data_IF_633395949679
#
_entry.id   IF_633395949679
#
_cell.length_a   1.000
_cell.length_b   1.000
_cell.length_c   1.000
_cell.angle_alpha   90.00
_cell.angle_beta   90.00
_cell.angle_gamma   90.00
#
_symmetry.space_group_name_H-M   'P 1'
#
loop_
_entity.id
_entity.type
_entity.pdbx_description
1 polymer ?
#
# COMPACT_ATOMS: atom_id res chain seq x y z
N UNK A 1 -16.70 -5.73 -0.05
CA UNK A 1 -16.14 -6.02 -0.82
C UNK A 1 -15.14 -5.00 -0.85
N UNK A 2 -15.04 -3.82 -1.15
CA UNK A 2 -14.26 -2.53 -1.54
C UNK A 2 -13.46 -2.19 0.03
N UNK A 3 -13.77 -2.36 0.85
CA UNK A 3 -13.45 -2.29 2.27
C UNK A 3 -12.28 -3.64 2.57
N UNK A 4 -12.59 -5.03 2.01
CA UNK A 4 -11.93 -6.02 2.46
C UNK A 4 -10.72 -5.77 1.37
N UNK A 5 -11.00 -5.29 0.32
CA UNK A 5 -10.00 -5.65 -0.93
C UNK A 5 -8.99 -4.53 -0.72
N UNK A 6 -9.43 -2.97 -0.25
CA UNK A 6 -8.30 -1.94 0.43
C UNK A 6 -7.42 -2.58 1.01
N UNK A 7 -7.89 -3.52 2.25
CA UNK A 7 -6.91 -3.60 3.69
C UNK A 7 -6.22 -4.49 2.65
N UNK A 8 -6.90 -5.55 2.06
CA UNK A 8 -5.69 -6.94 1.46
C UNK A 8 -4.48 -5.82 0.78
N UNK A 9 -4.69 -5.14 -0.38
CA UNK A 9 -4.10 -4.37 -0.91
C UNK A 9 -3.28 -3.82 -0.47
N UNK A 10 -3.44 -3.02 1.09
CA UNK A 10 -2.28 -2.49 1.76
C UNK A 10 -1.74 -3.33 2.51
N UNK A 11 -2.26 -4.67 3.25
CA UNK A 11 -1.38 -5.51 3.56
C UNK A 11 -0.18 -5.97 2.87
N UNK A 12 -0.76 -6.30 2.02
CA UNK A 12 0.17 -7.20 0.56
C UNK A 12 1.57 -6.11 -0.02
N UNK A 13 0.95 -5.03 0.28
CA UNK A 13 1.81 -3.80 -0.35
C UNK A 13 2.92 -3.89 0.58
N UNK A 14 2.15 -3.79 2.06
CA UNK A 14 3.88 -3.70 3.42
C UNK A 14 4.13 -5.03 3.37
N UNK A 15 3.79 -6.43 2.91
CA UNK A 15 4.72 -7.51 3.38
C UNK A 15 5.64 -7.09 1.72
N UNK A 16 5.21 -7.02 0.64
CA UNK A 16 5.70 -6.84 -0.73
C UNK A 16 7.44 -5.88 -0.34
N UNK A 17 7.31 -4.63 0.61
CA UNK A 17 8.11 -3.63 1.46
C UNK A 17 9.21 -4.54 2.45
N UNK A 18 8.19 -5.05 3.43
CA UNK A 18 9.04 -5.96 3.99
C UNK A 18 9.89 -6.90 3.45
N UNK A 19 10.38 -7.48 2.25
CA UNK A 19 10.82 -8.57 1.83
C UNK A 19 11.83 -7.82 0.62
N UNK A 20 11.45 -6.45 0.00
CA UNK A 20 12.33 -5.72 -0.82
C UNK A 20 13.53 -5.21 0.15
N UNK A 21 12.97 -4.69 1.76
CA UNK A 21 13.91 -4.25 2.78
C UNK A 21 15.39 -5.29 3.50
N UNK A 22 14.30 -6.62 3.32
CA UNK A 22 15.00 -7.81 3.73
C UNK A 22 16.58 -7.67 2.48
N UNK A 23 16.24 -8.18 1.34
CA UNK A 23 17.08 -7.94 0.18
C UNK A 23 18.39 -7.17 0.54
N UNK A 24 17.34 -5.69 0.33
CA UNK A 24 18.40 -4.42 0.69
C UNK A 24 19.32 -4.10 2.24
N UNK A 25 18.71 -4.89 3.13
CA UNK A 25 19.16 -5.50 4.17
C UNK A 25 20.35 -5.98 4.26
N UNK A 26 20.42 -7.21 3.67
CA UNK A 26 21.34 -8.40 3.86
C UNK A 26 22.34 -7.88 2.68
N UNK A 27 21.99 -8.34 1.39
CA UNK A 27 23.27 -7.72 0.70
C UNK A 27 23.51 -6.24 0.67
N UNK A 28 22.86 -5.21 1.47
CA UNK A 28 23.41 -3.74 1.48
C UNK A 28 24.13 -3.68 2.75
N UNK A 29 23.51 -4.26 3.46
CA UNK A 29 24.48 -3.68 4.85
C UNK A 29 25.10 -5.20 5.55
N UNK A 30 24.61 -6.43 5.38
CA UNK A 30 24.99 -7.58 6.25
C UNK A 30 26.21 -8.21 5.41
N UNK A 31 25.75 -8.83 4.30
CA UNK A 31 26.63 -9.47 3.75
C UNK A 31 27.92 -8.67 3.11
N UNK A 32 28.17 -7.63 3.01
CA UNK A 32 29.15 -7.07 2.14
C UNK A 32 30.00 -6.79 3.92
N UNK A 33 29.93 -6.54 5.17
CA UNK A 33 30.57 -6.86 5.98
C UNK A 33 31.14 -8.48 6.13
N UNK A 34 30.72 -9.52 5.88
CA UNK A 34 31.45 -10.87 5.97
C UNK A 34 32.49 -11.00 5.68
N UNK A 35 33.21 -11.29 6.23
CA UNK A 35 34.89 -11.76 5.99
C UNK A 35 34.87 -12.49 4.81
N UNK A 36 35.72 -12.11 4.18
CA UNK A 36 35.98 -12.63 2.21
C UNK A 36 35.19 -12.22 1.76
N UNK A 37 33.66 -11.74 1.84
CA UNK A 37 33.03 -11.49 0.75
C UNK A 37 33.43 -10.60 -0.38
N UNK A 38 32.96 -10.82 -2.01
CA UNK A 38 33.48 -10.37 -2.59
C UNK A 38 32.00 -9.84 -3.19
N UNK A 39 31.85 -8.59 -3.48
CA UNK A 39 30.67 -8.07 -4.00
C UNK A 39 30.74 -8.43 -5.25
N UNK A 40 29.35 -9.22 -5.82
CA UNK A 40 29.27 -10.20 -7.33
C UNK A 40 28.11 -9.42 -8.11
N UNK A 41 27.65 -9.72 -9.23
CA UNK A 41 26.92 -9.35 -9.93
C UNK A 41 25.30 -10.02 -9.78
N UNK A 42 25.56 -11.08 -8.82
CA UNK A 42 23.67 -11.79 -7.78
C UNK A 42 23.97 -10.53 -6.33
N UNK A 43 24.23 -10.10 -5.68
CA UNK A 43 24.22 -8.71 -4.86
C UNK A 43 23.93 -7.92 -5.17
N UNK A 44 24.11 -7.13 -6.66
CA UNK A 44 23.69 -6.08 -7.52
C UNK A 44 22.02 -6.51 -7.88
N UNK A 45 21.83 -7.53 -8.43
CA UNK A 45 20.63 -7.90 -9.07
C UNK A 45 19.31 -7.99 -7.86
N UNK A 46 20.37 -8.71 -6.84
CA UNK A 46 19.21 -8.82 -5.04
C UNK A 46 19.10 -7.22 -4.68
N UNK A 47 19.53 -6.72 -4.81
CA UNK A 47 20.11 -4.68 -4.74
C UNK A 47 18.79 -4.32 -4.99
N UNK A 48 18.99 -4.64 -6.55
CA UNK A 48 18.05 -4.05 -7.38
C UNK A 48 16.56 -4.53 -7.24
N UNK A 49 16.47 -6.04 -6.64
CA UNK A 49 15.23 -6.81 -6.66
C UNK A 49 14.61 -5.91 -5.60
N UNK A 50 15.13 -6.00 -4.83
CA UNK A 50 14.59 -5.43 -3.31
C UNK A 50 14.29 -3.75 -3.38
N UNK A 51 14.92 -2.84 -4.09
CA UNK A 51 14.54 -1.66 -4.46
C UNK A 51 12.82 -1.95 -5.30
N UNK A 52 12.49 -3.22 -6.35
CA UNK A 52 11.67 -3.07 -7.04
C UNK A 52 10.67 -3.49 -5.82
N UNK A 53 10.95 -3.93 -5.40
CA UNK A 53 9.84 -5.03 -4.49
C UNK A 53 9.17 -3.66 -3.00
N UNK A 54 10.60 -2.91 -2.92
CA UNK A 54 10.30 -1.70 -1.98
C UNK A 54 8.81 -1.08 -2.97
N UNK A 55 9.40 -0.78 -4.12
CA UNK A 55 8.39 0.33 -5.24
C UNK A 55 7.28 -0.17 -5.65
N UNK A 56 7.22 -1.57 -5.95
CA UNK A 56 5.51 -2.30 -6.22
C UNK A 56 5.14 -2.57 -4.79
N UNK A 57 5.86 -2.67 -3.82
CA UNK A 57 4.92 -2.57 -2.10
C UNK A 57 4.46 -1.32 -2.01
N UNK A 58 5.35 -0.05 -2.18
CA UNK A 58 4.94 1.27 -2.25
C UNK A 58 3.47 1.32 -2.60
N UNK A 59 3.52 0.99 -4.03
CA UNK A 59 2.25 1.38 -4.93
C UNK A 59 0.97 0.58 -4.42
N UNK A 60 0.99 -0.56 -3.65
CA UNK A 60 -0.11 -1.49 -3.27
C UNK A 60 -0.26 -0.77 -2.15
N UNK A 61 0.14 -0.69 -1.19
CA UNK A 61 -0.54 0.65 0.04
C UNK A 61 -1.04 1.67 -0.72
N UNK A 62 -0.22 2.36 -1.45
CA UNK A 62 -1.34 3.67 -1.60
C UNK A 62 -2.44 3.57 -2.38
N UNK A 63 -2.40 2.52 -3.35
CA UNK A 63 -3.72 2.20 -4.07
C UNK A 63 -4.65 1.59 -3.06
N UNK A 64 -4.15 0.61 -2.15
CA UNK A 64 -4.84 0.13 -1.23
C UNK A 64 -6.06 1.56 -0.30
N UNK A 65 -4.73 2.73 -0.07
CA UNK A 65 -5.34 3.74 0.61
C UNK A 65 -6.29 4.75 0.11
N UNK A 66 -6.08 4.87 -1.38
CA UNK A 66 -6.70 5.69 -2.11
C UNK A 66 -8.07 5.03 -1.94
N UNK A 67 -8.84 3.59 -2.68
CA UNK A 67 -9.40 3.27 -2.39
C UNK A 67 -10.55 3.14 -1.44
N UNK A 68 -9.76 2.83 0.20
CA UNK A 68 -10.49 3.53 0.77
C UNK A 68 -10.89 4.84 1.30
N UNK A 69 -10.31 5.62 0.82
CA UNK A 69 -10.57 7.43 0.77
C UNK A 69 -11.69 7.68 -0.48
N UNK A 70 -11.83 6.94 -1.26
CA UNK A 70 -12.85 6.95 -2.23
C UNK A 70 -14.27 6.21 -1.99
N UNK A 71 -14.16 5.15 -0.93
CA UNK A 71 -15.23 5.10 -0.30
C UNK A 71 -15.84 6.03 0.38
N UNK A 72 -15.37 6.44 1.06
CA UNK A 72 -14.81 7.93 2.18
C UNK A 72 -15.95 8.52 1.53
N UNK A 73 -15.40 8.85 0.46
CA UNK A 73 -16.45 10.60 -0.37
C UNK A 73 -17.60 9.94 -0.71
N UNK A 74 -17.71 8.45 -1.16
CA UNK A 74 -18.85 7.84 -2.11
C UNK A 74 -19.93 7.53 -0.62
N UNK A 75 -19.70 7.30 0.47
CA UNK A 75 -20.51 7.19 1.34
C UNK A 75 -20.85 8.35 2.28
N UNK A 76 -20.06 9.14 1.88
CA UNK A 76 -20.86 10.82 2.56
C UNK A 76 -21.58 11.36 1.87
N UNK A 77 -21.11 11.60 0.54
CA UNK A 77 -22.15 12.11 -0.57
C UNK A 77 -23.95 11.35 -0.30
N UNK A 78 -23.98 10.08 0.06
CA UNK A 78 -24.80 8.88 0.21
C UNK A 78 -25.63 9.34 1.03
N UNK A 79 -25.17 10.32 2.23
CA UNK A 79 -25.93 10.41 3.42
C UNK A 79 -26.55 12.03 3.42
N UNK A 80 -25.74 12.66 3.01
CA UNK A 80 -26.10 14.73 2.29
C UNK A 80 -27.17 14.12 1.18
N UNK A 81 -27.15 13.13 0.61
CA UNK A 81 -28.98 13.52 -0.33
C UNK A 81 -29.82 12.12 0.39
N UNK A 82 -29.88 11.37 1.44
CA UNK A 82 -30.32 11.00 1.83
C UNK A 82 -31.20 12.07 3.41
N UNK A 83 -30.47 12.97 3.20
CA UNK A 83 -31.09 13.69 4.52
C UNK A 83 -31.58 15.16 4.01
N UNK A 84 -31.47 15.36 2.89
CA UNK A 84 -32.10 16.65 2.26
C UNK A 84 -33.33 16.32 1.75
N UNK A 85 -33.58 15.38 1.11
CA UNK A 85 -34.85 14.85 0.53
C UNK A 85 -36.14 15.00 1.67
N UNK A 86 -35.70 14.37 2.90
CA UNK A 86 -36.76 14.32 4.03
C UNK A 86 -36.86 15.18 4.83
N UNK A 87 -35.86 16.17 4.81
CA UNK A 87 -36.38 17.73 5.21
C UNK A 87 -37.45 18.83 4.37
N UNK A 88 -37.20 18.46 3.50
CA UNK A 88 -37.82 19.33 1.96
C UNK A 88 -39.66 18.59 2.39
N UNK A 89 -39.86 17.07 2.80
CA UNK A 89 -40.92 16.60 2.38
C UNK A 89 -42.01 16.81 3.92
N UNK A 90 -40.97 17.32 5.10
CA UNK A 90 -41.77 17.19 6.40
C UNK A 90 -41.76 18.82 6.12
N UNK A 91 -41.82 19.98 5.68
CA UNK A 91 -42.12 20.88 5.69
C UNK A 91 -42.79 22.13 4.53
N UNK A 92 -43.59 20.85 3.90
CA UNK A 92 -44.58 21.20 2.87
C UNK A 92 -45.68 20.73 3.78
N UNK A 93 -46.31 19.93 5.02
CA UNK A 93 -47.23 19.70 5.08
C UNK A 93 -47.64 20.93 6.28
#
# INVERSE_FOLDING_TARGET
MIIFLSIILTILGSLIILIGLYYFGFEGIIEPNQIGHKFTNQDKIELIGGLVCIYIGLLGVVLGMVAANIRGIVSRKKIEVETFIPFNEAQNE
#
